data_IF_471817056060
#
_entry.id   IF_471817056060
#
_cell.length_a   1.000
_cell.length_b   1.000
_cell.length_c   1.000
_cell.angle_alpha   90.00
_cell.angle_beta   90.00
_cell.angle_gamma   90.00
#
_symmetry.space_group_name_H-M   'P 1'
#
loop_
_entity.id
_entity.type
_entity.pdbx_description
1 polymer ?
#
# COMPACT_ATOMS: atom_id res chain seq x y z
N UNK A 1 68.47 -46.60 -22.49
CA UNK A 1 66.97 -47.36 -22.23
C UNK A 1 67.00 -47.10 -20.86
N UNK A 2 64.93 -46.79 -20.62
CA UNK A 2 64.76 -46.09 -19.26
C UNK A 2 64.26 -44.71 -20.19
N UNK A 3 62.88 -44.79 -20.40
CA UNK A 3 61.37 -45.07 -20.21
C UNK A 3 60.69 -44.56 -19.07
N UNK A 4 60.36 -42.63 -19.01
CA UNK A 4 59.38 -43.00 -18.78
C UNK A 4 58.32 -41.74 -19.11
N UNK A 5 57.33 -41.78 -20.12
CA UNK A 5 56.23 -41.05 -20.06
C UNK A 5 55.92 -40.80 -18.77
N UNK A 6 55.11 -39.05 -18.66
CA UNK A 6 53.83 -39.12 -17.50
C UNK A 6 53.19 -38.23 -17.85
N UNK A 7 52.31 -38.41 -17.88
CA UNK A 7 50.77 -37.82 -18.49
C UNK A 7 50.61 -36.29 -17.98
N UNK A 8 50.10 -35.60 -18.60
CA UNK A 8 49.12 -34.48 -18.87
C UNK A 8 48.40 -34.64 -17.79
N UNK A 9 48.18 -33.30 -16.60
CA UNK A 9 47.07 -32.77 -15.96
C UNK A 9 46.69 -31.50 -16.36
N UNK A 10 46.09 -31.08 -17.31
CA UNK A 10 45.24 -30.16 -17.97
C UNK A 10 44.17 -29.86 -16.67
N UNK A 11 44.94 -28.47 -16.01
CA UNK A 11 43.70 -28.09 -15.13
C UNK A 11 42.48 -27.42 -16.01
N UNK A 12 41.44 -28.13 -15.90
CA UNK A 12 40.26 -27.30 -16.56
C UNK A 12 39.74 -26.51 -15.55
N UNK A 13 40.04 -24.81 -15.43
CA UNK A 13 39.05 -23.90 -15.35
C UNK A 13 38.12 -24.09 -15.61
N UNK A 14 36.85 -24.76 -14.17
CA UNK A 14 35.28 -24.69 -14.38
C UNK A 14 34.61 -23.48 -14.40
N UNK A 15 34.39 -22.69 -15.23
CA UNK A 15 32.93 -22.02 -15.01
C UNK A 15 32.01 -22.35 -14.33
N UNK A 16 32.02 -21.50 -13.20
CA UNK A 16 30.66 -21.90 -12.80
C UNK A 16 29.75 -21.11 -13.31
N UNK A 17 28.57 -21.63 -13.26
CA UNK A 17 27.58 -21.11 -13.70
C UNK A 17 26.97 -20.21 -12.56
N UNK A 18 27.29 -18.72 -12.59
CA UNK A 18 26.74 -17.96 -11.43
C UNK A 18 24.72 -18.39 -11.35
N UNK A 19 24.51 -19.18 -10.40
CA UNK A 19 23.44 -19.42 -9.92
C UNK A 19 22.71 -17.84 -9.62
N UNK A 20 22.20 -17.90 -10.51
CA UNK A 20 20.98 -16.38 -9.74
C UNK A 20 20.55 -17.00 -8.69
N UNK A 21 20.68 -16.44 -7.80
CA UNK A 21 20.10 -16.23 -6.50
C UNK A 21 18.63 -15.22 -6.58
N UNK A 22 18.15 -16.48 -5.85
CA UNK A 22 16.49 -16.16 -5.93
C UNK A 22 16.49 -14.11 -4.72
N UNK A 23 16.48 -13.17 -5.51
CA UNK A 23 16.72 -11.61 -4.34
C UNK A 23 15.51 -11.87 -3.98
N UNK A 24 15.51 -12.03 -2.75
CA UNK A 24 14.32 -11.43 -1.68
C UNK A 24 13.38 -10.56 -3.00
N UNK A 25 12.00 -10.52 -2.85
CA UNK A 25 11.06 -9.47 -3.25
C UNK A 25 11.27 -8.55 -2.57
N UNK A 26 11.93 -6.97 -3.21
CA UNK A 26 11.48 -5.94 -1.98
C UNK A 26 10.37 -6.10 -1.75
N UNK A 27 9.69 -5.44 -0.49
CA UNK A 27 8.48 -5.47 -0.19
C UNK A 27 8.41 -4.06 -1.28
N UNK A 28 6.89 -4.47 -1.79
CA UNK A 28 6.49 -3.04 -2.94
C UNK A 28 6.39 -2.01 -1.76
N UNK A 29 6.60 -1.22 -1.82
CA UNK A 29 6.93 0.18 -1.36
C UNK A 29 5.82 0.70 -1.29
N UNK A 30 4.62 0.73 -0.84
CA UNK A 30 3.31 0.83 -0.42
C UNK A 30 3.21 2.49 0.02
N UNK A 31 2.56 2.90 -1.23
CA UNK A 31 2.65 4.61 -0.90
C UNK A 31 1.57 4.65 -0.39
N UNK A 32 1.89 5.55 0.81
CA UNK A 32 0.88 5.98 2.11
C UNK A 32 -0.21 6.49 1.09
N UNK A 33 -1.36 6.43 1.55
CA UNK A 33 -2.72 6.80 1.27
C UNK A 33 -2.60 8.47 1.71
N UNK A 34 -2.38 9.60 0.68
CA UNK A 34 -2.20 10.71 0.71
C UNK A 34 -3.04 11.18 1.73
N UNK A 35 -4.80 10.88 1.50
CA UNK A 35 -6.03 11.18 2.11
C UNK A 35 -5.57 11.10 3.63
N UNK A 36 -5.29 9.72 4.15
CA UNK A 36 -4.69 9.12 5.18
C UNK A 36 -3.50 10.06 6.08
N UNK A 37 -2.39 10.60 5.38
CA UNK A 37 -1.45 11.30 5.82
C UNK A 37 -2.13 12.54 6.44
N UNK A 38 -3.13 13.25 4.88
CA UNK A 38 -3.35 14.74 5.40
C UNK A 38 -3.80 14.69 6.97
N UNK A 39 -5.25 13.46 7.40
CA UNK A 39 -5.49 13.24 8.17
C UNK A 39 -4.66 13.43 9.65
N UNK A 40 -4.00 12.84 9.90
CA UNK A 40 -2.71 12.53 10.45
C UNK A 40 -1.92 13.86 10.62
N UNK A 41 -1.22 14.89 9.81
CA UNK A 41 -1.27 16.02 9.96
C UNK A 41 -1.91 17.17 10.71
N UNK A 42 -2.85 16.83 10.53
CA UNK A 42 -4.42 18.11 10.75
C UNK A 42 -4.47 17.60 12.32
N UNK A 43 -4.10 16.55 12.85
CA UNK A 43 -4.35 15.92 14.30
C UNK A 43 -4.96 14.65 14.39
N UNK A 44 -5.88 14.24 13.65
CA UNK A 44 -6.87 13.45 13.67
C UNK A 44 -5.88 11.94 13.05
N UNK A 45 -6.89 10.85 13.93
CA UNK A 45 -6.34 9.66 13.40
C UNK A 45 -7.50 9.26 12.51
N UNK A 46 -6.76 8.34 11.21
CA UNK A 46 -7.27 7.09 10.31
C UNK A 46 -8.17 5.96 11.06
N UNK A 47 -9.63 5.83 10.94
CA UNK A 47 -10.12 5.19 11.12
C UNK A 47 -11.03 4.28 9.44
N UNK A 48 -10.37 2.87 9.64
CA UNK A 48 -10.53 2.08 7.99
C UNK A 48 -12.08 1.32 8.65
N UNK A 49 -12.80 1.68 8.01
CA UNK A 49 -14.33 0.87 7.99
C UNK A 49 -14.83 0.27 6.48
N UNK A 50 -14.97 -1.20 7.06
CA UNK A 50 -15.95 -2.17 6.00
C UNK A 50 -17.64 -1.45 5.31
N UNK A 51 -17.97 -1.44 4.56
CA UNK A 51 -19.02 -1.35 3.44
C UNK A 51 -19.37 -2.23 3.12
N UNK A 52 -20.72 -2.77 2.97
CA UNK A 52 -21.39 -3.00 0.88
C UNK A 52 -20.69 -2.87 -0.31
N UNK A 53 -20.12 -1.41 -0.49
CA UNK A 53 -19.25 -0.98 -1.59
C UNK A 53 -17.89 -0.93 -1.43
N UNK A 54 -17.08 -1.36 -0.01
CA UNK A 54 -15.66 -1.69 0.08
C UNK A 54 -15.22 -0.48 1.21
N UNK A 55 -13.94 -0.52 1.32
CA UNK A 55 -13.98 -0.37 2.62
C UNK A 55 -13.67 1.64 2.21
N UNK A 56 -13.98 2.39 3.51
CA UNK A 56 -13.78 3.99 3.44
C UNK A 56 -13.07 4.41 4.35
N UNK A 57 -12.15 5.37 4.55
CA UNK A 57 -11.46 5.88 5.23
C UNK A 57 -12.17 7.02 6.42
N UNK A 58 -12.16 7.41 7.55
CA UNK A 58 -12.52 8.43 8.78
C UNK A 58 -11.42 9.13 8.70
N UNK A 59 -11.39 10.25 9.32
CA UNK A 59 -10.90 11.27 10.18
C UNK A 59 -11.47 11.56 11.47
N UNK A 60 -10.79 10.84 12.51
CA UNK A 60 -10.92 11.21 13.48
C UNK A 60 -10.34 12.19 14.03
N UNK A 61 -11.52 13.25 14.79
CA UNK A 61 -10.14 14.31 15.74
C UNK A 61 -10.40 14.18 16.83
N UNK A 62 -9.81 14.87 18.12
CA UNK A 62 -9.90 14.50 19.59
C UNK A 62 -10.87 14.97 19.71
N UNK A 63 -11.90 16.21 19.51
CA UNK A 63 -13.15 16.57 19.63
C UNK A 63 -14.07 15.77 19.26
N UNK A 64 -14.53 14.95 18.50
CA UNK A 64 -15.06 13.73 18.25
C UNK A 64 -15.60 13.87 16.91
N UNK A 65 -14.94 15.42 16.12
CA UNK A 65 -15.65 15.18 15.01
C UNK A 65 -14.86 14.03 14.12
N UNK A 66 -15.64 13.28 12.99
CA UNK A 66 -15.60 12.18 12.15
C UNK A 66 -15.53 13.14 10.73
N UNK A 67 -14.74 13.02 9.88
CA UNK A 67 -14.80 13.27 8.37
C UNK A 67 -14.15 12.37 7.78
N UNK A 68 -15.02 12.22 6.39
CA UNK A 68 -14.66 11.28 5.28
C UNK A 68 -13.12 12.05 4.67
N UNK A 69 -12.28 11.14 5.14
CA UNK A 69 -10.56 11.55 4.68
C UNK A 69 -10.76 11.88 3.20
N UNK A 70 -11.32 11.64 2.23
CA UNK A 70 -10.81 12.09 0.84
C UNK A 70 -12.00 13.27 0.62
N UNK A 71 -12.66 13.61 0.87
CA UNK A 71 -13.38 15.03 1.30
C UNK A 71 -12.86 15.91 2.02
N UNK A 72 -12.16 15.63 3.35
CA UNK A 72 -11.22 16.33 3.87
C UNK A 72 -9.96 16.73 3.43
N UNK A 73 -9.05 15.49 2.37
CA UNK A 73 -8.20 16.20 1.60
C UNK A 73 -8.01 16.87 1.00
N UNK A 74 -9.62 16.39 -0.36
CA UNK A 74 -9.22 17.56 -1.34
C UNK A 74 -10.30 19.06 -1.61
N UNK A 75 -10.86 19.06 -0.54
CA UNK A 75 -11.94 20.29 -0.24
C UNK A 75 -11.67 20.76 1.09
N UNK A 76 -11.14 20.15 1.86
CA UNK A 76 -10.99 20.78 3.50
C UNK A 76 -12.13 20.97 4.45
N UNK A 77 -13.15 20.03 3.79
CA UNK A 77 -14.13 20.37 4.13
C UNK A 77 -14.50 18.63 5.26
N UNK A 78 -15.06 19.06 6.21
CA UNK A 78 -15.30 18.22 7.27
C UNK A 78 -16.51 17.28 6.99
N UNK A 79 -17.26 16.00 6.74
CA UNK A 79 -18.47 15.52 5.75
C UNK A 79 -18.41 14.32 6.65
N UNK A 80 -19.51 14.04 7.75
CA UNK A 80 -19.65 12.56 7.89
C UNK A 80 -20.29 11.92 7.09
N UNK A 81 -20.30 10.59 7.74
CA UNK A 81 -20.40 9.57 6.37
C UNK A 81 -21.68 8.68 7.39
N UNK A 82 -22.77 7.69 6.56
CA UNK A 82 -23.31 6.78 7.28
C UNK A 82 -21.97 5.64 7.87
N UNK A 83 -22.58 4.72 7.84
CA UNK A 83 -22.08 2.95 8.09
C UNK A 83 -21.54 2.74 6.78
N UNK A 84 -22.89 3.11 5.54
CA UNK A 84 -21.89 2.77 4.29
C UNK A 84 -21.19 3.12 3.36
N UNK A 85 -20.75 4.77 4.46
CA UNK A 85 -19.35 5.27 3.64
C UNK A 85 -20.22 6.36 2.73
N UNK A 86 -21.70 6.91 2.92
CA UNK A 86 -22.19 7.83 2.45
C UNK A 86 -22.27 8.69 3.16
N UNK A 87 -22.38 10.46 2.71
CA UNK A 87 -22.05 11.97 3.21
C UNK A 87 -23.40 11.40 3.64
N UNK A 88 -23.98 12.28 4.93
CA UNK A 88 -25.72 12.55 5.57
C UNK A 88 -25.93 13.30 5.15
N UNK A 89 -25.32 14.69 4.75
CA UNK A 89 -26.10 15.55 4.09
C UNK A 89 -26.62 14.80 3.43
N UNK A 90 -26.05 14.33 2.28
CA UNK A 90 -26.54 13.91 0.77
C UNK A 90 -27.70 12.89 1.03
N UNK A 91 -28.24 11.93 1.92
CA UNK A 91 -29.16 11.88 2.52
C UNK A 91 -30.60 12.28 2.15
N UNK A 92 -30.76 13.84 2.11
CA UNK A 92 -31.74 14.78 1.44
C UNK A 92 -32.15 14.83 -0.24
N UNK A 93 -30.93 14.15 -0.55
CA UNK A 93 -31.03 14.01 -2.34
C UNK A 93 -31.10 12.58 -2.51
N UNK A 94 -32.11 12.51 -2.79
CA UNK A 94 -32.71 11.30 -3.43
C UNK A 94 -31.71 10.76 -4.32
N UNK A 95 -31.28 9.80 -4.43
CA UNK A 95 -29.39 8.81 -5.45
C UNK A 95 -30.70 9.25 -7.23
N UNK A 96 -29.59 9.73 -8.03
CA UNK A 96 -30.52 9.44 -9.12
C UNK A 96 -30.08 8.15 -9.60
N UNK A 97 -30.74 7.10 -9.36
CA UNK A 97 -30.72 5.68 -10.39
C UNK A 97 -30.45 6.27 -11.79
N UNK A 98 -29.38 5.83 -12.13
CA UNK A 98 -28.78 5.60 -13.62
C UNK A 98 -28.84 4.44 -13.62
#
# INVERSE_FOLDING_TARGET
MFARSLRRLAWIAGIAPAFAQPQPAAPDAAHANPASVHCEKLGGKVAIHDSAHGQYGVCVFKDGRECDEWVLYRDGRCVPLDARGWPIAARSAKPASK
#
